data_IF_947319555026
#
_entry.id   IF_947319555026
#
_cell.length_a   1.000
_cell.length_b   1.000
_cell.length_c   1.000
_cell.angle_alpha   90.00
_cell.angle_beta   90.00
_cell.angle_gamma   90.00
#
_symmetry.space_group_name_H-M   'P 1'
#
loop_
_entity.id
_entity.type
_entity.pdbx_description
1 polymer ?
#
# COMPACT_ATOMS: atom_id res chain seq x y z
N UNK A 1 21.19 10.37 18.46
CA UNK A 1 20.27 11.86 18.95
C UNK A 1 19.90 12.63 17.36
N UNK A 2 20.72 12.77 16.26
CA UNK A 2 20.28 13.33 14.81
C UNK A 2 19.61 12.44 14.19
N UNK A 3 19.72 10.79 14.36
CA UNK A 3 19.00 9.89 13.96
C UNK A 3 17.70 9.55 14.79
N UNK A 4 17.47 9.94 15.85
CA UNK A 4 16.47 9.79 16.42
C UNK A 4 15.52 10.86 16.36
N UNK A 5 16.14 11.93 15.83
CA UNK A 5 15.31 13.53 15.80
C UNK A 5 14.71 12.87 14.10
N UNK A 6 15.44 12.41 13.29
CA UNK A 6 15.21 11.93 11.95
C UNK A 6 14.17 11.28 11.88
N UNK A 7 13.95 9.96 12.57
CA UNK A 7 13.23 9.27 12.78
C UNK A 7 11.85 9.77 13.32
N UNK A 8 11.83 10.08 14.56
CA UNK A 8 10.17 11.17 14.93
C UNK A 8 10.10 12.28 13.49
N UNK A 9 10.69 12.65 12.96
CA UNK A 9 10.28 13.41 11.44
C UNK A 9 9.87 12.50 10.54
N UNK A 10 9.99 11.40 10.49
CA UNK A 10 10.02 11.14 8.95
C UNK A 10 8.39 10.16 9.78
N UNK A 11 8.71 9.61 10.84
CA UNK A 11 7.42 8.44 11.61
C UNK A 11 6.05 9.92 11.81
N UNK A 12 6.33 10.61 12.24
CA UNK A 12 5.10 12.08 12.69
C UNK A 12 5.05 12.14 11.33
N UNK A 13 5.58 12.61 10.01
CA UNK A 13 5.15 13.08 8.80
C UNK A 13 4.64 11.69 8.08
N UNK A 14 4.98 10.50 8.37
CA UNK A 14 4.48 9.11 7.65
C UNK A 14 2.67 9.63 8.12
N UNK A 15 2.62 9.33 9.53
CA UNK A 15 1.24 9.35 10.26
C UNK A 15 0.17 10.24 9.88
N UNK A 16 0.78 11.65 10.06
CA UNK A 16 0.14 12.51 10.11
C UNK A 16 -0.53 12.02 8.13
N UNK A 17 0.71 12.11 7.35
CA UNK A 17 -0.21 12.06 5.71
C UNK A 17 -0.68 10.66 5.68
N UNK A 18 -0.92 9.89 6.56
CA UNK A 18 -1.56 8.61 6.39
C UNK A 18 -3.17 8.73 6.91
N UNK A 19 -3.24 10.06 8.19
CA UNK A 19 -4.26 10.51 8.33
C UNK A 19 -5.42 11.45 7.19
N UNK A 20 -3.96 12.38 6.69
CA UNK A 20 -4.74 13.15 5.95
C UNK A 20 -5.29 12.10 4.73
N UNK A 21 -4.56 11.50 3.95
CA UNK A 21 -5.64 10.22 3.22
C UNK A 21 -6.69 9.54 3.67
N UNK A 22 -7.18 9.77 4.84
CA UNK A 22 -8.61 8.97 5.48
C UNK A 22 -8.68 9.83 5.61
N UNK A 23 -8.81 11.10 5.72
CA UNK A 23 -9.85 12.65 6.14
C UNK A 23 -10.18 13.58 5.00
N UNK A 24 -9.52 13.22 3.80
CA UNK A 24 -9.87 13.60 2.77
C UNK A 24 -10.84 13.19 2.06
N UNK A 25 -11.33 14.56 1.43
CA UNK A 25 -12.63 14.10 0.39
C UNK A 25 -12.34 14.35 -0.97
N UNK A 26 -11.59 14.54 -1.32
CA UNK A 26 -11.19 14.34 -2.62
C UNK A 26 -10.21 13.49 -3.29
N UNK A 27 -10.63 11.91 -3.92
CA UNK A 27 -9.72 11.06 -4.30
C UNK A 27 -8.14 11.46 -4.49
N UNK A 28 -8.14 12.45 -5.64
CA UNK A 28 -6.92 13.13 -6.07
C UNK A 28 -5.96 13.60 -4.81
N UNK A 29 -6.61 14.23 -3.73
CA UNK A 29 -6.02 14.44 -2.88
C UNK A 29 -5.52 13.67 -1.75
N UNK A 30 -6.39 12.95 -2.03
CA UNK A 30 -6.12 11.46 -0.78
C UNK A 30 -4.80 10.59 -1.39
N UNK A 31 -4.67 10.46 -2.75
CA UNK A 31 -3.37 9.86 -3.48
C UNK A 31 -2.40 10.85 -3.15
N UNK A 32 -2.25 12.27 -3.50
CA UNK A 32 -1.10 12.97 -3.67
C UNK A 32 -0.09 13.25 -1.73
N UNK A 33 -1.34 12.89 -0.50
CA UNK A 33 -0.93 12.62 0.56
C UNK A 33 -0.35 11.25 0.64
N UNK A 34 -1.01 10.33 0.31
CA UNK A 34 -0.27 8.75 0.50
C UNK A 34 0.77 9.01 -0.28
N UNK A 35 1.31 9.76 -1.42
CA UNK A 35 2.46 9.98 -2.21
C UNK A 35 3.53 10.18 -0.80
N UNK A 36 3.06 11.30 -0.19
CA UNK A 36 3.73 11.92 0.88
C UNK A 36 3.96 10.70 1.79
N UNK A 37 3.04 10.17 2.24
CA UNK A 37 3.37 9.05 3.11
C UNK A 37 4.38 7.85 2.95
N UNK A 38 4.38 7.66 1.89
CA UNK A 38 5.40 6.77 1.26
C UNK A 38 6.89 7.09 1.13
N UNK A 39 7.11 8.64 0.60
CA UNK A 39 8.44 9.00 1.11
C UNK A 39 8.76 9.20 2.49
N UNK A 40 7.80 8.86 3.65
CA UNK A 40 8.14 9.01 4.91
C UNK A 40 8.02 7.75 5.01
N UNK A 41 8.12 6.71 4.95
CA UNK A 41 8.21 4.98 4.73
C UNK A 41 9.53 4.91 4.46
N UNK A 42 9.78 5.21 2.68
CA UNK A 42 10.96 5.22 2.43
C UNK A 42 12.47 5.91 3.30
N UNK A 43 11.79 6.87 4.10
CA UNK A 43 12.78 7.58 4.99
C UNK A 43 13.30 6.82 5.85
N UNK A 44 12.33 6.10 6.07
CA UNK A 44 12.28 5.33 7.69
C UNK A 44 13.48 4.01 7.05
N UNK A 45 13.05 3.67 6.07
CA UNK A 45 13.95 1.99 5.36
C UNK A 45 15.65 2.86 5.14
N UNK A 46 15.75 4.41 4.85
CA UNK A 46 16.79 4.70 4.71
C UNK A 46 17.59 4.29 6.12
N UNK A 47 16.42 4.92 7.11
CA UNK A 47 17.19 5.32 8.64
C UNK A 47 17.63 3.61 9.31
N UNK A 48 16.55 2.71 8.92
CA UNK A 48 17.19 1.25 8.97
C UNK A 48 17.74 -0.09 8.45
N UNK A 49 19.04 1.23 7.41
CA UNK A 49 20.35 0.40 6.73
C UNK A 49 19.69 -0.43 5.79
N UNK A 50 18.14 -0.70 5.14
CA UNK A 50 17.07 -1.15 3.57
C UNK A 50 17.62 -0.53 2.87
N UNK A 51 18.61 0.37 2.15
CA UNK A 51 18.37 0.77 1.12
C UNK A 51 17.47 0.34 0.42
N UNK A 52 18.15 -0.71 -0.33
CA UNK A 52 17.10 -1.75 -1.08
C UNK A 52 15.45 -1.91 -1.20
N UNK A 53 15.19 -1.47 -0.04
CA UNK A 53 13.40 -1.57 0.23
C UNK A 53 12.99 -0.06 -0.04
N UNK A 54 13.66 0.73 0.60
CA UNK A 54 13.46 1.89 0.22
C UNK A 54 13.65 2.70 -0.98
N UNK A 55 13.93 2.02 -1.90
CA UNK A 55 14.19 2.20 -3.29
C UNK A 55 12.83 1.40 -4.34
N UNK A 56 12.79 0.34 -3.24
CA UNK A 56 11.29 -0.50 -3.85
C UNK A 56 9.87 0.11 -3.41
N UNK A 57 10.15 0.77 -2.52
CA UNK A 57 8.71 1.63 -1.94
C UNK A 57 9.00 2.84 -2.95
N UNK A 58 9.54 3.52 -3.41
CA UNK A 58 9.62 4.57 -4.01
C UNK A 58 9.06 4.49 -5.51
N UNK A 59 9.87 3.48 -6.35
CA UNK A 59 9.55 2.58 -7.56
C UNK A 59 8.19 1.94 -8.00
N UNK A 60 7.72 1.27 -7.02
CA UNK A 60 6.89 0.20 -7.29
C UNK A 60 5.48 0.45 -6.34
N UNK A 61 5.56 1.54 -5.66
CA UNK A 61 4.33 2.02 -4.50
C UNK A 61 3.81 3.24 -4.60
N UNK A 62 4.96 3.98 -4.67
CA UNK A 62 4.93 5.61 -5.86
C UNK A 62 4.94 5.83 -6.90
N UNK A 63 5.56 5.02 -7.58
CA UNK A 63 6.00 5.34 -8.60
C UNK A 63 4.87 4.44 -9.78
N UNK A 64 4.61 3.46 -9.36
CA UNK A 64 3.58 2.85 -10.43
C UNK A 64 2.03 2.62 -9.70
N UNK A 65 1.97 1.82 -8.46
CA UNK A 65 0.64 1.75 -8.03
C UNK A 65 -0.09 2.79 -7.95
N UNK A 66 0.29 3.85 -7.23
CA UNK A 66 -0.27 5.69 -6.98
C UNK A 66 -0.60 5.96 -8.26
N UNK A 67 0.26 6.28 -9.10
CA UNK A 67 -0.02 6.86 -10.20
C UNK A 67 -0.69 6.17 -11.06
N UNK A 68 -0.54 4.84 -11.32
CA UNK A 68 -1.78 3.91 -11.62
C UNK A 68 -3.45 4.31 -11.23
N UNK A 69 -3.33 4.47 -10.42
CA UNK A 69 -4.73 4.96 -9.20
C UNK A 69 -4.96 5.94 -9.57
N UNK A 70 -4.18 7.08 -9.80
CA UNK A 70 -4.37 8.41 -9.85
C UNK A 70 -4.85 8.70 -11.15
N UNK A 71 -4.33 7.72 -11.81
CA UNK A 71 -5.00 8.22 -13.22
C UNK A 71 -6.40 7.14 -13.47
N UNK A 72 -6.69 6.21 -12.56
CA UNK A 72 -7.96 5.85 -12.73
C UNK A 72 -9.33 6.55 -12.28
N UNK A 73 -8.56 7.48 -11.03
CA UNK A 73 -9.78 7.91 -10.52
C UNK A 73 -9.57 9.33 -10.94
N UNK A 74 -8.79 9.99 -11.50
CA UNK A 74 -9.01 10.89 -12.44
C UNK A 74 -9.91 10.63 -13.82
N UNK A 75 -9.81 9.48 -14.54
CA UNK A 75 -10.42 9.27 -15.54
C UNK A 75 -12.27 8.77 -15.15
N UNK A 76 -12.24 8.66 -13.54
CA UNK A 76 -13.46 8.28 -13.15
C UNK A 76 -13.99 10.08 -12.73
N UNK A 77 -15.13 10.37 -12.87
CA UNK A 77 -15.87 11.78 -12.45
C UNK A 77 -15.75 11.73 -11.31
N UNK A 78 -15.09 12.10 -9.93
CA UNK A 78 -15.70 11.81 -8.88
C UNK A 78 -16.08 12.74 -8.34
N UNK A 79 -16.71 13.73 -8.86
CA UNK A 79 -18.34 14.51 -8.53
C UNK A 79 -19.35 14.11 -8.56
N UNK A 80 -19.56 12.81 -9.16
CA UNK A 80 -21.13 12.49 -9.21
C UNK A 80 -20.62 11.40 -7.97
N UNK A 81 -19.95 11.40 -7.36
CA UNK A 81 -20.90 10.44 -5.86
C UNK A 81 -21.71 10.70 -4.67
N UNK A 82 -22.60 10.00 -4.68
CA UNK A 82 -23.67 10.85 -4.06
C UNK A 82 -22.73 11.07 -2.74
N UNK A 83 -22.99 12.28 -1.96
CA UNK A 83 -22.61 13.03 -1.06
C UNK A 83 -22.55 12.23 0.07
N UNK A 84 -21.76 11.77 0.85
CA UNK A 84 -22.01 10.66 2.63
C UNK A 84 -23.51 11.29 3.06
N UNK A 85 -24.80 10.74 3.16
CA UNK A 85 -25.49 10.75 4.06
C UNK A 85 -25.14 11.18 5.39
N UNK A 86 -25.59 11.77 6.04
CA UNK A 86 -25.24 11.95 7.56
C UNK A 86 -25.15 11.19 8.28
N UNK A 87 -26.15 10.03 8.18
CA UNK A 87 -25.97 8.64 9.00
C UNK A 87 -25.24 7.70 8.59
N UNK A 88 -24.23 7.92 7.11
CA UNK A 88 -23.00 7.15 7.29
C UNK A 88 -21.78 7.16 8.28
N UNK A 89 -21.97 9.12 8.12
CA UNK A 89 -20.96 9.40 8.95
C UNK A 89 -20.58 9.05 10.70
N UNK A 90 -21.92 8.85 10.92
CA UNK A 90 -21.63 8.17 12.27
C UNK A 90 -21.64 6.95 12.21
N UNK A 91 -21.57 5.80 11.41
CA UNK A 91 -21.30 4.61 11.41
C UNK A 91 -19.92 4.62 11.35
N UNK A 92 -19.47 5.72 10.08
CA UNK A 92 -17.52 5.58 9.75
C UNK A 92 -17.01 6.21 11.11
N UNK A 93 -17.86 7.02 11.86
CA UNK A 93 -17.03 7.57 13.33
C UNK A 93 -17.34 6.60 14.60
N UNK A 94 -18.23 5.58 14.62
CA UNK A 94 -18.14 4.45 14.96
C UNK A 94 -17.06 3.16 14.87
N UNK A 95 -16.69 3.24 14.11
CA UNK A 95 -16.06 2.09 12.82
C UNK A 95 -14.47 2.92 13.78
N UNK A 96 -14.33 3.92 13.05
CA UNK A 96 -13.16 5.03 13.45
C UNK A 96 -12.65 4.83 14.77
N UNK A 97 -14.02 4.69 15.65
CA UNK A 97 -13.86 4.95 17.35
C UNK A 97 -13.91 3.70 17.87
N UNK A 98 -14.42 2.35 17.10
CA UNK A 98 -13.89 0.89 17.24
C UNK A 98 -12.94 0.45 17.21
N UNK A 99 -12.19 0.92 15.65
CA UNK A 99 -11.00 0.69 15.72
C UNK A 99 -9.83 1.40 16.81
N UNK A 100 -9.77 2.78 17.28
CA UNK A 100 -8.82 3.54 17.94
C UNK A 100 -9.11 2.54 19.36
N UNK A 101 -10.81 2.35 19.65
CA UNK A 101 -10.70 1.56 21.43
C UNK A 101 -10.01 0.64 21.39
N UNK A 102 -10.26 -0.18 20.09
CA UNK A 102 -9.89 -1.57 19.68
C UNK A 102 -7.59 -1.44 19.60
N UNK A 103 -7.74 -1.00 19.19
CA UNK A 103 -5.79 -0.32 19.32
C UNK A 103 -5.56 0.16 20.54
N UNK A 104 -6.52 0.90 21.22
CA UNK A 104 -6.31 0.92 22.50
C UNK A 104 -6.51 -0.60 23.30
N UNK A 105 -7.34 -0.81 23.28
CA UNK A 105 -7.64 -1.92 24.32
C UNK A 105 -6.45 -2.92 23.95
N UNK A 106 -6.01 -3.14 22.61
CA UNK A 106 -4.83 -4.25 22.29
C UNK A 106 -2.94 -3.61 23.10
N UNK A 107 -3.23 -2.13 23.27
CA UNK A 107 -1.93 -1.23 23.68
C UNK A 107 -1.82 -1.84 25.21
N UNK A 108 -3.50 -2.00 25.93
CA UNK A 108 -3.50 -1.62 27.18
C UNK A 108 -4.07 -3.25 27.55
N UNK A 109 -3.88 -4.36 26.74
CA UNK A 109 -3.82 -5.99 27.37
C UNK A 109 -2.66 -5.71 27.75
N UNK A 110 -2.57 -6.45 28.81
CA UNK A 110 -1.09 -6.80 29.70
C UNK A 110 -0.68 -7.98 28.24
N UNK A 111 0.37 -7.54 27.89
CA UNK A 111 0.75 -8.62 27.17
C UNK A 111 1.33 -10.08 27.82
N UNK A 112 0.67 -10.71 27.22
CA UNK A 112 0.69 -12.42 27.73
C UNK A 112 1.87 -12.67 26.95
N UNK A 113 2.70 -13.35 27.70
CA UNK A 113 4.16 -13.41 27.27
C UNK A 113 4.28 -14.26 26.34
N UNK A 114 3.83 -14.23 25.31
CA UNK A 114 4.09 -14.29 24.13
C UNK A 114 6.34 -14.47 24.62
N UNK A 115 6.67 -15.50 24.20
CA UNK A 115 8.30 -15.75 24.81
C UNK A 115 8.88 -14.67 24.06
N UNK A 116 8.96 -13.26 24.60
CA UNK A 116 9.92 -12.26 23.62
C UNK A 116 11.49 -11.87 23.66
N UNK A 117 11.67 -13.39 23.88
CA UNK A 117 13.07 -13.50 23.35
C UNK A 117 13.60 -13.09 22.03
N UNK A 118 12.70 -12.86 20.81
CA UNK A 118 13.06 -11.84 19.85
C UNK A 118 13.21 -10.67 20.35
N UNK A 119 12.93 -9.96 21.24
CA UNK A 119 12.70 -8.29 21.50
C UNK A 119 14.20 -7.99 22.12
N UNK A 120 14.82 -9.13 22.99
CA UNK A 120 16.26 -8.43 24.08
C UNK A 120 17.50 -8.96 23.42
N UNK A 121 17.87 -9.74 22.98
CA UNK A 121 18.61 -10.75 22.37
C UNK A 121 19.41 -9.65 20.58
N UNK A 122 18.87 -9.28 19.88
CA UNK A 122 19.36 -8.64 18.77
C UNK A 122 19.66 -7.65 18.38
N UNK A 123 19.28 -6.57 19.29
CA UNK A 123 20.05 -4.94 19.53
C UNK A 123 21.87 -5.12 19.92
N UNK A 124 22.39 -6.31 19.81
CA UNK A 124 23.79 -6.38 19.84
C UNK A 124 24.39 -5.41 18.60
N UNK A 125 24.92 -4.10 18.71
CA UNK A 125 25.16 -3.01 17.86
C UNK A 125 26.42 -3.69 16.74
N UNK A 126 25.76 -5.23 16.39
CA UNK A 126 26.91 -5.17 15.28
C UNK A 126 25.85 -4.76 14.10
N UNK A 127 26.32 -4.29 13.26
CA UNK A 127 25.85 -3.81 11.38
C UNK A 127 25.30 -4.70 11.09
N UNK A 128 24.29 -5.27 11.03
CA UNK A 128 23.71 -6.14 10.02
C UNK A 128 24.34 -5.40 8.81
N UNK A 129 24.39 -6.58 7.71
CA UNK A 129 25.39 -6.31 6.30
C UNK A 129 24.13 -5.43 5.78
N UNK A 130 24.45 -4.48 5.47
CA UNK A 130 23.36 -3.57 4.50
C UNK A 130 22.62 -4.29 3.61
N UNK A 131 21.54 -4.82 3.87
CA UNK A 131 20.59 -5.42 3.09
C UNK A 131 20.43 -4.65 1.49
N UNK A 132 21.13 -5.00 0.93
CA UNK A 132 21.54 -4.73 -0.43
C UNK A 132 21.03 -5.94 -1.45
N UNK A 133 20.45 -5.74 -2.59
CA UNK A 133 20.03 -6.30 -3.61
C UNK A 133 20.54 -7.46 -4.00
N UNK A 134 21.84 -7.90 -3.58
CA UNK A 134 22.29 -9.05 -3.86
C UNK A 134 21.98 -10.22 -2.45
N UNK A 135 22.15 -10.12 -1.29
CA UNK A 135 21.45 -10.52 -0.10
C UNK A 135 20.29 -11.35 -0.23
N UNK A 136 19.32 -10.29 -0.93
CA UNK A 136 17.84 -10.38 -1.25
C UNK A 136 17.65 -11.41 -2.14
N UNK A 137 18.39 -11.25 -2.88
CA UNK A 137 18.59 -12.40 -4.27
C UNK A 137 18.93 -13.78 -3.71
N UNK A 138 20.23 -13.47 -2.74
CA UNK A 138 20.72 -15.08 -2.95
C UNK A 138 19.79 -15.53 -1.73
N UNK A 139 19.18 -14.64 -0.56
CA UNK A 139 18.01 -15.49 0.17
C UNK A 139 16.56 -15.81 -0.89
N UNK A 140 16.11 -15.10 -2.04
CA UNK A 140 15.13 -15.70 -2.58
C UNK A 140 15.64 -16.10 -3.48
N UNK A 141 16.52 -16.49 -3.71
CA UNK A 141 16.64 -17.80 -4.80
C UNK A 141 17.19 -19.20 -4.25
N UNK A 142 17.76 -19.03 -2.80
CA UNK A 142 17.85 -20.47 -1.91
C UNK A 142 16.84 -20.81 -0.92
N UNK A 143 16.08 -19.91 -0.30
CA UNK A 143 15.24 -20.34 0.73
C UNK A 143 13.84 -19.92 0.43
N UNK A 144 13.43 -18.60 -0.33
CA UNK A 144 12.52 -18.47 -0.74
C UNK A 144 12.22 -18.55 -2.11
N UNK A 145 12.74 -20.05 -2.90
CA UNK A 145 12.29 -20.33 -4.45
C UNK A 145 10.59 -20.21 -4.73
N UNK A 146 10.05 -21.13 -4.02
CA UNK A 146 8.89 -21.28 -4.12
C UNK A 146 7.64 -19.90 -4.26
N UNK A 147 8.18 -19.52 -2.75
CA UNK A 147 6.97 -18.12 -2.87
C UNK A 147 7.77 -17.25 -4.27
N UNK A 148 8.71 -17.11 -4.17
CA UNK A 148 9.03 -16.44 -5.73
C UNK A 148 8.23 -17.15 -6.86
N UNK A 149 8.66 -17.94 -7.01
CA UNK A 149 7.86 -18.62 -8.34
C UNK A 149 5.85 -18.65 -8.51
N UNK A 150 5.54 -18.97 -6.72
CA UNK A 150 4.64 -18.68 -6.92
C UNK A 150 3.95 -16.84 -7.10
N UNK A 151 4.63 -16.18 -6.65
CA UNK A 151 4.61 -14.60 -7.01
C UNK A 151 4.86 -14.38 -8.30
N UNK A 152 5.87 -15.26 -9.41
CA UNK A 152 5.66 -15.13 -10.56
C UNK A 152 4.33 -15.19 -11.30
N UNK A 153 4.00 -16.56 -11.36
CA UNK A 153 2.48 -17.20 -11.77
C UNK A 153 1.41 -16.03 -11.35
N UNK A 154 1.42 -15.47 -10.02
CA UNK A 154 0.24 -15.03 -9.67
C UNK A 154 0.45 -13.31 -10.79
N UNK A 155 1.49 -13.02 -10.72
CA UNK A 155 1.65 -11.49 -11.54
C UNK A 155 1.41 -12.02 -13.40
N UNK A 156 1.88 -13.03 -13.60
CA UNK A 156 1.15 -13.66 -14.89
C UNK A 156 -0.40 -14.07 -14.93
N UNK A 157 -0.86 -14.50 -14.08
CA UNK A 157 -2.81 -14.82 -13.94
C UNK A 157 -3.22 -13.43 -13.18
N UNK A 158 -3.01 -12.07 -13.04
CA UNK A 158 -3.45 -11.05 -12.53
C UNK A 158 -2.94 -10.26 -14.37
N UNK A 159 -2.23 -10.43 -15.07
CA UNK A 159 -2.18 -9.58 -16.37
C UNK A 159 -3.04 -10.89 -17.26
N UNK A 160 -3.41 -11.86 -17.26
CA UNK A 160 -4.27 -12.47 -18.26
C UNK A 160 -5.63 -12.08 -17.68
N UNK A 161 -5.77 -11.65 -16.16
CA UNK A 161 -7.06 -11.83 -15.71
C UNK A 161 -7.49 -10.22 -16.30
N UNK A 162 -6.71 -8.90 -16.43
CA UNK A 162 -7.01 -7.71 -16.74
C UNK A 162 -7.21 -7.76 -18.10
N UNK A 163 -6.36 -8.88 -18.98
CA UNK A 163 -6.75 -8.56 -20.27
C UNK A 163 -8.28 -9.40 -20.92
N UNK A 164 -8.54 -10.53 -20.37
CA UNK A 164 -9.62 -11.15 -20.12
C UNK A 164 -11.01 -9.93 -20.25
N UNK A 165 -10.50 -9.35 -19.09
CA UNK A 165 -11.55 -8.46 -18.66
C UNK A 165 -11.84 -7.31 -19.47
N UNK A 166 -11.06 -6.92 -20.09
CA UNK A 166 -10.59 -5.71 -20.86
C UNK A 166 -11.31 -5.62 -22.51
N UNK A 167 -11.10 -7.34 -22.75
CA UNK A 167 -12.28 -7.43 -23.79
C UNK A 167 -13.25 -7.19 -23.76
N UNK A 168 -14.02 -6.10 -24.69
CA UNK A 168 -15.05 -5.96 -25.27
C UNK A 168 -15.65 -6.68 -26.18
N UNK A 169 -16.59 -7.37 -25.53
CA UNK A 169 -17.22 -8.28 -27.06
C UNK A 169 -18.64 -7.35 -27.67
N UNK A 170 -18.09 -7.08 -28.77
CA UNK A 170 -19.39 -6.29 -29.40
C UNK A 170 -20.02 -7.73 -30.50
N UNK A 171 -21.27 -7.29 -30.14
CA UNK A 171 -21.93 -8.70 -30.82
C UNK A 171 -22.41 -8.06 -32.57
N UNK A 172 -21.97 -8.67 -33.00
CA UNK A 172 -22.24 -8.25 -34.83
C UNK A 172 -23.43 -7.74 -35.11
N UNK A 173 -23.71 -6.68 -34.91
CA UNK A 173 -25.08 -6.12 -35.72
C UNK A 173 -25.19 -7.15 -36.72
N UNK A 174 -26.49 -8.14 -37.23
CA UNK A 174 -26.77 -8.27 -38.32
C UNK A 174 -27.40 -7.25 -39.03
N UNK A 175 -26.88 -7.08 -40.35
CA UNK A 175 -27.08 -6.54 -40.88
C UNK A 175 -28.61 -7.05 -41.87
N UNK A 176 -29.37 -6.65 -41.35
CA UNK A 176 -30.78 -6.82 -42.47
C UNK A 176 -30.63 -6.31 -43.65
N UNK A 177 -29.45 -6.77 -44.64
CA UNK A 177 -29.78 -6.29 -46.24
C UNK A 177 -31.08 -7.12 -46.17
N UNK A 178 -32.20 -6.67 -46.80
CA UNK A 178 -33.44 -6.93 -46.81
C UNK A 178 -33.88 -5.62 -47.82
N UNK A 179 -33.73 -5.17 -49.21
CA UNK A 179 -34.31 -4.80 -50.09
C UNK A 179 -35.49 -5.43 -50.36
N UNK A 180 -36.12 -4.86 -51.50
CA UNK A 180 -37.64 -5.15 -52.46
C UNK A 180 -38.96 -5.85 -51.18
N UNK A 181 -39.48 -4.98 -51.64
CA UNK A 181 -40.43 -4.65 -52.53
C UNK A 181 -41.34 -3.78 -52.31
#
# INVERSE_FOLDING_TARGET
MVTDWLFYFFAALTVIAGFLVALSRSPVNAAMNMILSFIGIAGLFVLLETFFLAVLQILVYAGAIVVLFLFIIMLIDPERLPKPHKLSTIGSALVAAGLTAGWFAVLQAPTVALPTKVAAESFTGGRAPAATARVFGEVLFSQYLLPFEVAGFLLLIAMLGVIVISKHYRPATTRKEGGSV
#
